data_IF_239510581904
#
_entry.id   IF_239510581904
#
_cell.length_a   1.000
_cell.length_b   1.000
_cell.length_c   1.000
_cell.angle_alpha   90.00
_cell.angle_beta   90.00
_cell.angle_gamma   90.00
#
_symmetry.space_group_name_H-M   'P 1'
#
loop_
_entity.id
_entity.type
_entity.pdbx_description
1 polymer ?
#
# COMPACT_ATOMS: atom_id res chain seq x y z
N UNK A 1 -13.24 12.04 -27.13
CA UNK A 1 -12.49 12.89 -25.98
C UNK A 1 -10.94 12.62 -26.17
N UNK A 2 -9.84 13.60 -26.17
CA UNK A 2 -9.05 13.78 -26.60
C UNK A 2 -8.06 13.17 -25.49
N UNK A 3 -7.19 12.27 -26.35
CA UNK A 3 -6.17 11.65 -25.28
C UNK A 3 -5.01 12.45 -25.33
N UNK A 4 -4.60 12.01 -23.78
CA UNK A 4 -3.28 13.13 -23.61
C UNK A 4 -2.27 12.14 -23.02
N UNK A 5 -1.01 12.74 -23.66
CA UNK A 5 0.19 12.41 -23.58
C UNK A 5 0.57 12.65 -22.59
N UNK A 6 1.69 12.38 -21.52
CA UNK A 6 2.33 12.73 -20.35
C UNK A 6 3.23 12.26 -19.65
N UNK A 7 4.33 12.97 -18.70
CA UNK A 7 5.14 12.10 -18.13
C UNK A 7 4.63 11.93 -16.79
N UNK A 8 4.73 11.25 -15.80
CA UNK A 8 4.57 11.01 -14.36
C UNK A 8 6.00 10.95 -13.88
N UNK A 9 6.37 12.00 -13.08
CA UNK A 9 7.25 12.03 -12.09
C UNK A 9 7.30 12.23 -11.13
N UNK A 10 7.79 11.11 -10.06
CA UNK A 10 8.14 10.86 -8.67
C UNK A 10 9.16 11.25 -8.68
N UNK A 11 9.74 12.27 -7.62
CA UNK A 11 11.18 11.78 -7.12
C UNK A 11 10.77 11.65 -5.54
N UNK A 12 12.26 11.35 -5.24
CA UNK A 12 12.51 10.60 -3.53
C UNK A 12 11.91 9.67 -3.31
N UNK A 13 11.56 8.37 -3.80
CA UNK A 13 11.36 7.38 -3.65
C UNK A 13 11.46 6.98 -2.14
N UNK A 14 9.82 6.31 -1.66
CA UNK A 14 9.79 5.80 0.01
C UNK A 14 11.07 4.73 0.11
N UNK A 15 11.48 4.35 1.23
CA UNK A 15 12.70 3.40 1.59
C UNK A 15 11.51 2.69 2.41
N UNK A 16 10.31 2.72 2.80
CA UNK A 16 9.11 1.81 3.72
C UNK A 16 8.21 1.68 2.98
N UNK A 17 8.19 -0.09 2.61
CA UNK A 17 7.24 -0.77 1.82
C UNK A 17 6.11 -0.69 2.54
N UNK A 18 5.67 -0.06 3.76
CA UNK A 18 3.96 -0.20 4.55
C UNK A 18 3.51 1.39 3.66
N UNK A 19 4.64 2.26 3.39
CA UNK A 19 3.88 3.03 2.67
C UNK A 19 4.53 3.46 1.41
N UNK A 20 4.84 3.17 0.43
CA UNK A 20 5.61 3.01 -0.47
C UNK A 20 5.18 4.17 -1.51
N UNK A 21 5.97 5.19 -2.78
CA UNK A 21 5.44 6.20 -3.29
C UNK A 21 4.63 5.76 -4.52
N UNK A 22 3.73 6.43 -4.42
CA UNK A 22 2.46 6.32 -5.40
C UNK A 22 3.25 6.68 -6.26
N UNK A 23 3.70 6.06 -7.27
CA UNK A 23 4.69 6.37 -8.74
C UNK A 23 2.98 6.97 -10.37
N UNK A 24 1.83 6.56 -9.96
CA UNK A 24 0.64 6.68 -10.64
C UNK A 24 -0.20 6.09 -10.08
N UNK A 25 -1.52 7.30 -10.38
CA UNK A 25 -2.66 7.14 -10.22
C UNK A 25 -3.95 6.75 -10.91
N UNK A 26 -4.33 5.99 -11.42
CA UNK A 26 -5.41 6.70 -11.96
C UNK A 26 -6.48 7.41 -12.00
N UNK A 27 -6.91 8.29 -13.07
CA UNK A 27 -7.85 9.53 -12.43
C UNK A 27 -9.09 8.91 -11.92
N UNK A 28 -10.30 9.38 -11.36
CA UNK A 28 -11.61 9.07 -11.45
C UNK A 28 -11.82 8.68 -12.68
N UNK A 29 -13.21 7.58 -13.06
CA UNK A 29 -13.61 7.73 -14.47
C UNK A 29 -12.45 7.48 -15.85
N UNK A 30 -11.12 7.07 -15.65
CA UNK A 30 -10.93 7.18 -16.86
C UNK A 30 -9.82 6.04 -16.77
N UNK A 31 -9.27 5.88 -18.00
CA UNK A 31 -8.67 4.58 -18.46
C UNK A 31 -6.98 5.25 -18.99
N UNK A 32 -6.11 4.47 -18.19
CA UNK A 32 -4.53 5.09 -18.92
C UNK A 32 -4.06 3.82 -19.24
N UNK A 33 -2.98 4.05 -20.09
CA UNK A 33 -1.95 2.85 -20.20
C UNK A 33 -0.38 3.47 -19.92
N UNK A 34 -0.16 3.07 -18.82
CA UNK A 34 1.91 3.33 -18.48
C UNK A 34 2.37 2.93 -19.53
N UNK A 35 2.63 3.07 -20.53
CA UNK A 35 3.94 2.62 -21.66
C UNK A 35 5.39 2.80 -21.44
N UNK A 36 5.83 3.32 -20.90
CA UNK A 36 7.01 3.14 -20.09
C UNK A 36 7.25 3.44 -18.27
N UNK A 37 8.37 2.86 -17.79
CA UNK A 37 8.65 2.70 -16.47
C UNK A 37 9.87 2.53 -16.19
N UNK A 38 10.53 4.25 -15.86
CA UNK A 38 12.18 3.37 -15.64
C UNK A 38 12.08 4.70 -13.93
N UNK A 39 13.17 3.58 -13.38
CA UNK A 39 13.38 4.30 -12.36
C UNK A 39 15.07 4.30 -11.90
N UNK A 40 15.41 5.12 -11.94
CA UNK A 40 16.82 6.01 -11.64
C UNK A 40 17.47 5.82 -10.21
N UNK A 41 18.52 5.50 -9.40
CA UNK A 41 19.52 5.41 -8.56
C UNK A 41 20.27 6.64 -9.28
N UNK A 42 19.79 7.83 -8.18
CA UNK A 42 20.31 9.28 -8.00
C UNK A 42 21.42 9.27 -6.49
N UNK A 43 21.87 8.20 -5.88
CA UNK A 43 22.59 7.91 -5.05
C UNK A 43 23.84 7.42 -5.27
N UNK A 44 24.71 7.61 -4.02
CA UNK A 44 26.18 7.41 -3.93
C UNK A 44 26.42 5.57 -3.82
N UNK A 45 25.52 4.76 -3.66
CA UNK A 45 25.57 3.46 -3.08
C UNK A 45 24.59 2.51 -3.95
N UNK A 46 24.53 1.33 -4.19
CA UNK A 46 23.40 0.53 -5.38
C UNK A 46 22.24 0.30 -4.21
N UNK A 47 21.27 0.43 -4.65
CA UNK A 47 19.79 -0.13 -3.62
C UNK A 47 19.57 -1.20 -4.81
N UNK A 48 18.33 -1.45 -3.95
CA UNK A 48 17.19 -2.38 -4.52
C UNK A 48 15.96 -1.15 -4.57
N UNK A 49 14.77 -1.86 -5.71
CA UNK A 49 13.48 -1.28 -5.64
C UNK A 49 12.65 -2.72 -6.26
N UNK A 50 11.38 -2.35 -5.66
CA UNK A 50 10.20 -2.86 -5.43
C UNK A 50 9.15 -1.86 -6.30
N UNK A 51 8.66 -2.42 -7.47
CA UNK A 51 7.38 -2.01 -8.20
C UNK A 51 6.10 -2.11 -7.76
N UNK A 52 4.97 -2.39 -7.58
CA UNK A 52 3.61 -2.61 -7.41
C UNK A 52 2.69 -2.25 -8.03
N UNK A 53 1.80 -3.62 -8.52
CA UNK A 53 0.32 -2.72 -9.31
C UNK A 53 -0.69 -3.06 -8.03
N UNK A 54 -1.71 -2.26 -7.55
CA UNK A 54 -2.69 -2.24 -7.14
C UNK A 54 -3.92 -2.34 -8.09
N UNK A 55 -4.52 -3.29 -8.50
CA UNK A 55 -5.55 -3.44 -8.79
C UNK A 55 -6.58 -3.34 -8.06
N UNK A 56 -6.98 -2.13 -7.83
CA UNK A 56 -8.18 -1.65 -6.50
C UNK A 56 -9.50 -2.11 -6.73
N UNK A 57 -10.05 -2.55 -7.88
CA UNK A 57 -10.98 -3.89 -8.08
C UNK A 57 -11.36 -4.71 -7.23
N UNK A 58 -9.71 -5.43 -7.06
CA UNK A 58 -9.63 -6.60 -6.30
C UNK A 58 -9.43 -6.16 -5.15
N UNK A 59 -9.06 -5.00 -4.61
CA UNK A 59 -9.70 -4.94 -2.99
C UNK A 59 -11.01 -4.80 -2.32
N UNK A 60 -10.64 -6.16 -1.51
CA UNK A 60 -11.68 -6.11 -0.81
C UNK A 60 -11.82 -5.42 0.28
N UNK A 61 -12.83 -4.33 -0.08
CA UNK A 61 -13.54 -3.72 1.06
C UNK A 61 -14.53 -4.41 1.51
N UNK A 62 -14.36 -4.61 2.72
CA UNK A 62 -15.58 -5.46 3.54
C UNK A 62 -16.79 -5.10 3.14
N UNK A 63 -17.48 -5.22 1.83
CA UNK A 63 -18.62 -4.42 1.70
C UNK A 63 -20.04 -4.40 2.70
N UNK A 64 -19.61 -5.15 3.59
CA UNK A 64 -20.35 -4.89 5.02
C UNK A 64 -19.05 -4.36 5.98
N UNK A 65 -19.04 -3.10 5.84
CA UNK A 65 -18.53 -2.50 7.21
C UNK A 65 -17.68 -2.90 8.13
N UNK A 66 -16.97 -3.86 8.01
CA UNK A 66 -16.35 -4.40 9.46
C UNK A 66 -16.01 -3.09 10.29
N UNK A 67 -16.57 -2.84 11.49
CA UNK A 67 -16.21 -2.05 12.34
C UNK A 67 -15.38 -2.82 13.22
N UNK A 68 -14.20 -2.45 13.67
CA UNK A 68 -13.36 -3.03 14.56
C UNK A 68 -13.84 -2.28 15.55
N UNK A 69 -13.25 -3.49 16.73
CA UNK A 69 -13.09 -3.19 18.19
C UNK A 69 -12.54 -4.07 18.67
N UNK A 70 -11.04 -3.08 19.19
CA UNK A 70 -9.86 -3.88 19.65
C UNK A 70 -10.35 -4.38 20.94
N UNK A 71 -9.60 -5.64 21.30
CA UNK A 71 -10.35 -6.03 22.51
C UNK A 71 -9.24 -5.39 23.65
N UNK A 72 -10.35 -4.81 24.70
CA UNK A 72 -9.61 -4.17 25.50
C UNK A 72 -8.85 -5.45 27.04
N UNK A 73 -7.75 -4.86 26.89
CA UNK A 73 -6.94 -5.88 27.54
C UNK A 73 -6.00 -7.14 27.02
N UNK A 74 -6.55 -6.94 25.64
CA UNK A 74 -5.59 -8.00 24.96
C UNK A 74 -5.09 -7.16 23.89
N UNK A 75 -3.77 -6.83 24.14
CA UNK A 75 -2.92 -5.54 23.06
C UNK A 75 -2.45 -6.32 21.96
N UNK A 76 -3.56 -5.78 20.70
CA UNK A 76 -3.42 -5.68 19.42
C UNK A 76 -4.11 -6.73 18.57
N UNK A 77 -5.20 -7.08 19.56
CA UNK A 77 -6.40 -7.82 18.77
C UNK A 77 -7.21 -7.67 18.19
N UNK A 78 -8.03 -6.96 16.90
CA UNK A 78 -9.40 -6.88 16.38
C UNK A 78 -10.07 -8.01 16.38
N UNK A 79 -11.09 -7.24 16.72
CA UNK A 79 -12.71 -8.26 16.35
C UNK A 79 -13.04 -7.46 15.29
N UNK A 80 -13.47 -8.17 14.68
CA UNK A 80 -14.82 -7.57 13.38
C UNK A 80 -16.33 -7.53 14.15
N UNK A 81 -16.74 -6.33 13.42
CA UNK A 81 -18.16 -5.95 14.38
C UNK A 81 -19.04 -7.40 13.78
N UNK A 82 -19.88 -7.66 15.05
CA UNK A 82 -21.03 -9.10 15.17
C UNK A 82 -20.10 -10.19 14.55
N UNK A 83 -18.99 -10.60 15.29
CA UNK A 83 -18.28 -11.21 14.78
C UNK A 83 -18.38 -11.60 13.23
N UNK A 84 -18.76 -11.37 12.47
CA UNK A 84 -18.45 -11.45 11.36
C UNK A 84 -17.00 -11.98 10.51
N UNK A 85 -17.38 -13.06 9.20
CA UNK A 85 -16.05 -13.09 9.30
C UNK A 85 -15.04 -12.48 8.75
N UNK A 86 -13.72 -12.09 8.52
CA UNK A 86 -13.09 -11.05 7.50
C UNK A 86 -12.14 -11.71 6.91
N UNK A 87 -11.99 -13.62 5.97
CA UNK A 87 -11.33 -13.96 5.41
C UNK A 87 -10.13 -13.20 5.09
N UNK A 88 -9.42 -12.97 5.80
CA UNK A 88 -7.92 -12.43 6.11
C UNK A 88 -7.24 -13.76 5.86
N UNK A 89 -5.94 -14.02 5.34
CA UNK A 89 -4.84 -14.55 5.61
C UNK A 89 -3.81 -13.83 6.05
N UNK A 90 -2.63 -14.86 6.33
CA UNK A 90 -1.59 -14.26 7.14
C UNK A 90 -0.65 -13.83 6.52
N UNK A 91 0.10 -12.52 6.20
CA UNK A 91 0.33 -11.90 5.77
C UNK A 91 -0.27 -10.72 4.73
N UNK A 92 -1.71 -10.83 4.47
CA UNK A 92 -2.14 -9.86 3.63
C UNK A 92 -2.12 -8.57 4.20
N UNK A 93 -2.37 -7.71 3.26
CA UNK A 93 -2.10 -6.48 3.29
C UNK A 93 -3.55 -5.58 3.76
N UNK A 94 -3.79 -4.60 4.43
CA UNK A 94 -4.62 -4.10 4.56
C UNK A 94 -4.05 -2.77 5.32
N UNK A 95 -5.41 -1.63 5.06
CA UNK A 95 -5.29 0.03 5.51
C UNK A 95 -6.46 -0.05 5.72
N UNK A 96 -6.32 0.81 6.71
CA UNK A 96 -7.43 1.13 7.58
C UNK A 96 -8.34 2.73 7.07
N UNK A 97 -9.16 2.60 7.18
CA UNK A 97 -10.05 4.22 7.19
C UNK A 97 -11.17 4.20 8.25
N UNK A 98 -11.54 5.55 7.78
CA UNK A 98 -12.74 6.43 8.82
C UNK A 98 -12.56 5.69 10.47
N UNK A 99 -12.94 7.01 11.61
CA UNK A 99 -13.13 6.53 12.53
C UNK A 99 -12.25 7.36 13.92
N UNK A 100 -11.72 6.70 14.79
CA UNK A 100 -11.05 7.31 15.74
C UNK A 100 -9.66 6.17 15.65
N UNK A 101 -8.85 6.87 15.49
CA UNK A 101 -7.76 6.01 15.78
C UNK A 101 -6.50 5.00 16.93
N UNK A 102 -6.50 4.15 17.02
CA UNK A 102 -5.93 3.99 18.14
C UNK A 102 -4.69 4.27 18.56
N UNK A 103 -4.45 4.35 20.18
CA UNK A 103 -2.74 4.76 19.80
C UNK A 103 -2.13 3.77 20.48
N UNK A 104 -0.85 3.51 19.72
CA UNK A 104 0.35 2.28 20.02
C UNK A 104 0.71 2.36 21.21
N UNK A 105 0.77 1.19 22.06
CA UNK A 105 1.29 1.29 22.91
C UNK A 105 3.13 1.90 22.85
N UNK A 106 3.63 2.44 24.12
CA UNK A 106 5.42 2.65 23.87
C UNK A 106 5.85 1.65 23.95
N UNK A 107 5.98 0.55 24.40
CA UNK A 107 6.44 -0.92 24.15
C UNK A 107 6.53 -1.08 22.61
N UNK A 108 5.43 -0.70 21.78
CA UNK A 108 5.17 -0.92 20.18
C UNK A 108 5.34 -0.54 19.25
N UNK A 109 5.56 0.98 19.66
CA UNK A 109 5.69 1.91 18.41
C UNK A 109 6.28 1.27 17.04
N UNK A 110 5.62 1.03 16.19
CA UNK A 110 6.16 1.13 15.04
C UNK A 110 7.62 1.85 14.60
N UNK A 111 8.36 1.48 13.45
CA UNK A 111 9.77 1.76 13.66
C UNK A 111 9.79 3.13 12.75
N UNK A 112 8.27 3.18 12.22
CA UNK A 112 7.95 4.57 11.46
C UNK A 112 7.96 5.83 12.30
N UNK A 113 7.56 5.41 13.68
CA UNK A 113 7.43 6.76 14.84
C UNK A 113 6.07 6.90 14.64
N UNK A 114 4.96 6.64 14.35
CA UNK A 114 3.80 6.75 14.20
C UNK A 114 3.32 6.80 15.92
N UNK A 115 2.71 7.58 16.57
CA UNK A 115 1.85 7.16 17.79
C UNK A 115 0.38 6.38 17.77
N UNK A 116 -0.45 6.59 16.64
CA UNK A 116 -1.46 5.63 16.31
C UNK A 116 -1.50 5.30 15.03
N UNK A 117 -2.82 4.25 14.92
CA UNK A 117 -2.96 3.82 13.34
C UNK A 117 -2.76 4.52 12.53
N UNK A 118 -2.01 4.45 11.29
CA UNK A 118 -2.44 5.61 10.40
C UNK A 118 -3.50 4.88 8.97
N UNK A 119 -4.00 5.76 8.66
CA UNK A 119 -5.16 5.17 7.57
C UNK A 119 -4.16 5.13 6.43
N UNK A 120 -3.04 5.81 6.12
CA UNK A 120 -1.98 6.18 5.27
C UNK A 120 -1.14 5.02 4.69
N UNK A 121 -1.05 4.42 5.57
CA UNK A 121 0.03 2.99 6.11
C UNK A 121 -0.89 1.86 5.27
N UNK A 122 0.04 0.73 5.19
CA UNK A 122 -0.38 -0.58 5.05
C UNK A 122 -0.14 -1.04 6.18
N UNK A 123 -0.57 -2.16 6.89
CA UNK A 123 -0.24 -3.26 7.63
C UNK A 123 -0.83 -4.12 6.85
N UNK A 124 0.22 -5.43 8.06
CA UNK A 124 0.32 -6.55 7.54
C UNK A 124 -0.24 -7.36 8.55
N UNK A 125 -1.56 -8.58 8.04
CA UNK A 125 -1.95 -9.63 9.35
C UNK A 125 -1.10 -10.56 10.04
N UNK A 126 -0.54 -9.99 10.96
CA UNK A 126 -0.05 -11.00 11.80
C UNK A 126 -0.29 -12.11 11.93
N UNK A 127 -1.29 -12.72 12.89
CA UNK A 127 -2.20 -14.10 12.93
C UNK A 127 -3.48 -13.27 13.14
N UNK A 128 -4.06 -14.75 12.83
CA UNK A 128 -5.87 -14.81 12.66
C UNK A 128 -5.59 -16.01 13.89
N UNK A 129 -6.64 -15.43 15.49
CA UNK A 129 -6.81 -16.39 16.12
C UNK A 129 -8.24 -16.52 16.12
N UNK A 130 -8.96 -16.52 15.07
CA UNK A 130 -10.15 -16.71 14.58
C UNK A 130 -10.72 -16.03 13.61
N UNK A 131 -12.00 -16.75 13.18
CA UNK A 131 -12.70 -16.39 11.60
C UNK A 131 -12.68 -14.76 12.01
N UNK A 132 -13.31 -14.34 13.05
CA UNK A 132 -13.58 -12.78 13.24
C UNK A 132 -12.50 -11.92 14.20
N UNK A 133 -11.32 -12.29 14.46
CA UNK A 133 -10.35 -11.73 15.18
C UNK A 133 -8.96 -11.92 14.29
N UNK A 134 -7.72 -10.46 14.37
CA UNK A 134 -6.40 -11.16 13.90
C UNK A 134 -5.83 -9.53 14.53
N UNK A 135 -4.76 -10.02 14.49
CA UNK A 135 -3.80 -9.04 14.89
C UNK A 135 -3.13 -8.26 13.75
N UNK A 136 -2.27 -7.46 13.82
CA UNK A 136 -1.43 -6.76 12.79
C UNK A 136 -0.01 -6.37 12.93
N UNK A 137 1.44 -6.02 11.98
CA UNK A 137 2.39 -5.71 12.25
C UNK A 137 2.62 -4.48 10.95
N UNK A 138 4.00 -4.00 11.76
CA UNK A 138 4.55 -2.88 10.48
C UNK A 138 5.25 -3.99 8.90
N UNK A 139 5.48 -4.98 9.91
CA UNK A 139 6.49 -5.29 8.63
C UNK A 139 5.78 -7.03 8.33
N UNK A 140 6.01 -7.88 6.89
CA UNK A 140 5.35 -8.90 6.69
C UNK A 140 6.54 -10.27 8.07
N UNK A 141 5.93 -10.80 8.31
CA UNK A 141 6.49 -11.76 9.88
C UNK A 141 6.60 -10.73 10.94
N UNK A 142 6.65 -9.46 10.85
CA UNK A 142 7.11 -8.42 11.88
C UNK A 142 6.38 -8.51 13.27
N UNK A 143 6.95 -7.59 14.23
CA UNK A 143 6.13 -7.93 15.87
C UNK A 143 5.13 -7.55 16.09
N UNK A 144 4.32 -7.87 16.48
CA UNK A 144 2.63 -7.27 16.90
C UNK A 144 2.65 -6.54 17.62
N UNK A 145 1.58 -5.57 16.86
CA UNK A 145 1.51 -3.98 17.15
C UNK A 145 0.51 -3.85 18.45
N UNK A 146 0.45 -3.29 19.07
CA UNK A 146 -0.33 -3.09 20.96
C UNK A 146 -0.54 -2.05 20.79
N UNK A 147 -1.96 -1.85 21.44
CA UNK A 147 -2.33 -0.21 21.77
C UNK A 147 -2.92 -0.25 23.19
N UNK A 148 -3.40 1.36 23.81
CA UNK A 148 -3.51 1.71 24.43
C UNK A 148 -4.95 1.88 24.70
N UNK A 149 -5.40 1.85 23.36
CA UNK A 149 -7.07 2.22 23.60
C UNK A 149 -7.79 1.69 22.37
N UNK A 150 -8.78 2.06 22.21
CA UNK A 150 -9.77 0.50 21.26
C UNK A 150 -9.94 1.44 19.87
N UNK A 151 -9.41 3.17 20.03
CA UNK A 151 -10.31 3.93 18.66
C UNK A 151 -11.64 3.68 18.67
N UNK A 152 -12.37 4.22 17.35
CA UNK A 152 -13.45 3.68 17.24
C UNK A 152 -14.24 3.75 15.62
N UNK A 153 -14.95 2.86 15.24
CA UNK A 153 -15.36 2.71 14.44
C UNK A 153 -14.50 2.70 13.23
N UNK A 154 -13.48 2.04 13.67
CA UNK A 154 -12.12 2.05 12.30
C UNK A 154 -12.43 0.78 11.27
N UNK A 155 -12.66 1.01 10.06
CA UNK A 155 -12.97 0.04 8.80
C UNK A 155 -11.32 -0.57 7.94
N UNK A 156 -11.38 -1.46 8.09
CA UNK A 156 -10.31 -1.98 7.03
C UNK A 156 -10.64 -2.26 6.02
N UNK A 157 -9.79 -2.11 4.74
CA UNK A 157 -9.54 -2.71 3.73
C UNK A 157 -8.44 -3.57 3.48
N UNK A 158 -8.81 -4.60 2.55
CA UNK A 158 -7.54 -5.71 2.04
C UNK A 158 -7.53 -5.19 1.01
N UNK A 159 -6.14 -4.36 0.59
CA UNK A 159 -5.26 -4.56 -0.81
C UNK A 159 -4.19 -5.86 -1.29
N UNK A 160 -4.82 -5.52 -2.44
CA UNK A 160 -4.06 -6.76 -3.15
C UNK A 160 -3.10 -5.81 -4.64
N UNK A 161 -1.94 -6.28 -3.84
CA UNK A 161 -0.39 -5.69 -4.66
C UNK A 161 -0.31 -7.03 -5.26
N UNK A 162 0.10 -6.99 -6.62
CA UNK A 162 1.18 -7.65 -7.61
C UNK A 162 2.62 -6.93 -7.65
N UNK A 163 3.11 -7.68 -7.41
CA UNK A 163 4.66 -7.48 -7.38
C UNK A 163 5.21 -7.34 -9.07
N UNK A 164 5.10 -6.23 -9.62
CA UNK A 164 6.05 -6.07 -11.06
C UNK A 164 7.08 -6.40 -10.90
N UNK A 165 8.00 -6.10 -9.99
CA UNK A 165 9.34 -5.93 -9.70
C UNK A 165 9.49 -5.77 -8.14
N UNK A 166 10.74 -6.77 -7.83
CA UNK A 166 10.74 -7.27 -6.60
C UNK A 166 12.46 -7.15 -6.43
N UNK A 167 12.75 -6.38 -5.27
CA UNK A 167 14.16 -6.27 -5.01
C UNK A 167 15.34 -6.23 -6.42
N UNK A 168 14.58 -5.67 -7.26
CA UNK A 168 15.85 -5.03 -8.45
C UNK A 168 16.82 -4.42 -8.10
N UNK A 169 17.94 -4.70 -7.94
CA UNK A 169 19.07 -4.35 -8.00
C UNK A 169 19.23 -3.09 -9.05
N UNK A 170 19.93 -1.58 -8.51
CA UNK A 170 20.14 -0.38 -9.13
C UNK A 170 21.46 -0.04 -8.75
N UNK A 171 22.31 -0.27 -9.97
CA UNK A 171 23.99 0.40 -9.61
C UNK A 171 23.90 1.80 -9.38
N UNK A 172 25.08 2.24 -8.80
CA UNK A 172 24.92 3.75 -8.59
C UNK A 172 24.86 4.27 -10.31
N UNK A 173 24.29 5.46 -10.74
CA UNK A 173 24.05 6.14 -11.37
C UNK A 173 22.93 5.35 -12.46
N UNK A 174 22.97 3.90 -12.43
CA UNK A 174 21.80 2.95 -13.24
C UNK A 174 20.28 3.53 -13.50
N UNK A 175 19.86 2.81 -14.00
CA UNK A 175 18.36 3.00 -14.49
C UNK A 175 17.78 1.46 -14.38
N UNK A 176 16.68 1.46 -13.56
CA UNK A 176 16.19 0.15 -14.05
C UNK A 176 15.25 0.54 -15.00
N UNK A 177 14.89 -0.49 -16.11
CA UNK A 177 13.44 -0.37 -16.53
C UNK A 177 12.64 -1.13 -16.34
N UNK A 178 11.34 -0.91 -15.96
CA UNK A 178 10.37 -1.75 -15.08
C UNK A 178 9.39 -2.15 -16.38
N UNK A 179 8.66 -0.92 -17.17
CA UNK A 179 8.09 -1.98 -18.23
C UNK A 179 9.04 -0.94 -19.29
N UNK A 180 9.00 -2.15 -20.24
CA UNK A 180 9.91 -1.95 -21.77
C UNK A 180 9.30 -2.52 -22.40
N UNK A 181 8.85 -2.12 -23.90
CA UNK A 181 7.88 -2.56 -24.83
C UNK A 181 6.54 -3.68 -24.68
N UNK A 182 6.01 -3.99 -23.16
CA UNK A 182 4.83 -3.92 -22.84
C UNK A 182 3.86 -2.71 -22.75
N UNK A 183 2.70 -2.78 -22.47
CA UNK A 183 1.72 -1.77 -22.17
C UNK A 183 0.97 -2.20 -20.54
N UNK A 184 1.21 -1.27 -19.65
CA UNK A 184 0.23 -1.49 -18.27
C UNK A 184 -0.70 -0.54 -18.77
N UNK A 185 -2.10 -1.57 -18.60
CA UNK A 185 -3.49 -0.82 -18.41
C UNK A 185 -3.71 -0.59 -17.29
N UNK A 186 -4.39 0.70 -16.88
CA UNK A 186 -4.78 1.16 -16.00
C UNK A 186 -6.42 1.52 -16.04
N UNK A 187 -7.54 1.15 -15.12
CA UNK A 187 -8.29 1.52 -15.03
C UNK A 187 -8.80 2.55 -13.65
N UNK A 188 -9.91 2.95 -14.11
CA UNK A 188 -10.49 3.58 -12.88
C UNK A 188 -11.98 3.86 -13.13
N UNK A 189 -12.71 3.58 -12.42
CA UNK A 189 -14.40 3.65 -12.02
C UNK A 189 -14.72 4.74 -11.67
N UNK A 190 -16.41 5.23 -11.99
CA UNK A 190 -16.77 6.21 -11.65
C UNK A 190 -16.73 6.47 -9.76
N UNK A 191 -16.89 5.57 -9.44
CA UNK A 191 -16.98 5.95 -7.67
C UNK A 191 -15.59 5.74 -7.00
N UNK A 192 -14.27 5.91 -7.60
CA UNK A 192 -13.16 6.45 -7.27
C UNK A 192 -12.39 5.13 -6.96
N UNK A 193 -12.59 4.37 -7.66
CA UNK A 193 -11.79 2.61 -7.71
C UNK A 193 -10.47 2.72 -8.48
N UNK A 194 -9.46 3.54 -8.65
CA UNK A 194 -8.28 3.73 -8.74
C UNK A 194 -7.26 2.76 -9.40
N UNK A 195 -6.62 2.05 -9.79
CA UNK A 195 -5.64 1.39 -9.91
C UNK A 195 -4.38 2.43 -10.16
N UNK A 196 -3.36 2.10 -9.05
CA UNK A 196 -2.17 2.38 -8.49
C UNK A 196 -0.75 1.78 -8.82
N UNK A 197 0.06 2.47 -9.45
CA UNK A 197 1.69 2.32 -9.19
C UNK A 197 2.43 2.50 -8.54
N UNK A 198 2.73 1.73 -7.68
CA UNK A 198 3.51 1.96 -6.52
C UNK A 198 5.09 1.65 -6.68
N UNK A 199 6.00 2.59 -6.02
CA UNK A 199 7.31 2.16 -6.36
C UNK A 199 8.07 2.21 -4.32
N UNK A 200 9.19 1.86 -3.91
CA UNK A 200 9.86 2.11 -2.82
C UNK A 200 11.29 1.48 -3.06
N UNK A 201 12.15 2.09 -2.59
CA UNK A 201 13.50 1.78 -2.67
C UNK A 201 14.05 1.13 -1.48
N UNK A 202 15.43 0.17 -1.40
CA UNK A 202 16.20 -0.24 0.06
C UNK A 202 16.38 1.03 0.90
N UNK A 203 16.54 2.65 0.10
CA UNK A 203 16.89 3.57 1.04
C UNK A 203 16.34 4.66 0.27
N UNK A 204 15.84 5.46 1.62
CA UNK A 204 15.15 6.83 1.19
C UNK A 204 15.87 7.77 0.62
N UNK A 205 15.01 8.40 -0.43
CA UNK A 205 15.14 9.64 -1.57
C UNK A 205 16.35 8.88 -2.33
N UNK A 206 16.69 7.89 -2.73
CA UNK A 206 18.00 7.54 -3.41
C UNK A 206 17.47 7.11 -4.70
N UNK A 207 16.17 7.02 -5.25
CA UNK A 207 15.54 6.71 -6.18
C UNK A 207 14.33 8.07 -6.75
N UNK A 208 14.67 8.19 -8.09
CA UNK A 208 13.24 9.02 -9.03
C UNK A 208 13.13 7.92 -9.82
N UNK A 209 11.61 8.34 -10.22
CA UNK A 209 10.39 7.23 -10.83
C UNK A 209 10.12 8.44 -12.13
N UNK A 210 10.43 7.73 -13.38
CA UNK A 210 9.43 8.39 -14.31
C UNK A 210 8.69 7.49 -15.43
N UNK A 211 7.61 7.65 -15.61
CA UNK A 211 6.76 6.68 -16.33
C UNK A 211 5.76 7.64 -17.51
N UNK A 212 5.92 7.37 -18.70
CA UNK A 212 5.22 7.80 -20.26
C UNK A 212 3.73 7.18 -19.85
N UNK A 213 2.98 7.63 -19.83
CA UNK A 213 1.38 7.71 -19.48
C UNK A 213 0.61 8.40 -20.79
N UNK A 214 -0.29 7.28 -21.57
CA UNK A 214 -1.48 7.74 -22.09
C UNK A 214 -2.69 7.59 -21.68
N UNK A 215 -3.32 8.76 -21.32
CA UNK A 215 -4.74 8.93 -20.32
C UNK A 215 -5.92 9.09 -21.46
N UNK A 216 -7.10 8.82 -20.81
CA UNK A 216 -8.09 8.94 -21.60
C UNK A 216 -8.64 7.63 -22.95
N UNK A 217 -7.87 6.95 -22.68
CA UNK A 217 -7.80 5.71 -23.57
C UNK A 217 -9.63 4.70 -23.75
N UNK A 218 -10.24 5.73 -24.83
CA UNK A 218 -11.77 4.88 -25.19
C UNK A 218 -11.81 3.71 -26.29
#
# INVERSE_FOLDING_TARGET
MANNFYNAVVRNLSADSTLPTAVYTTPNGLKSILIELDVSNKSTAGVTVTVQLEDESLNESGGDAHTLTLATGVTGLFTTANAAAHNLIINDRIVFTNGTDPSFTDASLPASGDTTLSESRMYYVQSIPSASTFTIAETKSGTLLTFDNNGASVLFTKIHLADMVKDAPVPVGGALKVISGQKLVLQSDSSGVNDKVYAYASAASACDAIGSVLQEVS
#
